data_IF_579215288247
#
_entry.id   IF_579215288247
#
_cell.length_a   1.000
_cell.length_b   1.000
_cell.length_c   1.000
_cell.angle_alpha   90.00
_cell.angle_beta   90.00
_cell.angle_gamma   90.00
#
_symmetry.space_group_name_H-M   'P 1'
#
loop_
_entity.id
_entity.type
_entity.pdbx_description
1 polymer ?
#
# COMPACT_ATOMS: atom_id res chain seq x y z
N UNK A 1 -8.84 4.86 -1.92
CA UNK A 1 -8.19 4.82 -2.58
C UNK A 1 -8.29 3.37 -3.50
N UNK A 2 -8.25 2.44 -3.09
CA UNK A 2 -8.60 1.22 -4.13
C UNK A 2 -9.34 1.49 -5.42
N UNK A 3 -10.26 2.14 -4.82
CA UNK A 3 -11.64 2.92 -6.38
C UNK A 3 -10.36 3.78 -6.98
N UNK A 4 -10.04 4.44 -6.43
CA UNK A 4 -8.91 5.40 -7.95
C UNK A 4 -7.86 4.91 -8.13
N UNK A 5 -7.23 4.12 -7.63
CA UNK A 5 -5.88 3.23 -7.93
C UNK A 5 -5.90 2.00 -9.32
N UNK A 6 -7.00 0.87 -8.69
CA UNK A 6 -7.64 -0.05 -9.47
C UNK A 6 -9.04 -0.35 -9.85
N UNK A 7 -9.67 1.23 -9.60
CA UNK A 7 -11.05 0.86 -10.63
C UNK A 7 -12.31 0.69 -10.00
N UNK A 8 -11.66 -0.51 -8.84
CA UNK A 8 -12.78 -1.80 -8.29
C UNK A 8 -12.22 -1.25 -6.59
N UNK A 9 -13.76 -1.41 -5.80
CA UNK A 9 -13.17 -1.31 -4.44
C UNK A 9 -13.16 -2.52 -3.79
N UNK A 10 -12.39 -2.84 -2.57
CA UNK A 10 -11.94 -4.31 -2.31
C UNK A 10 -11.28 -3.44 -0.84
N UNK A 11 -11.08 -5.25 -0.01
CA UNK A 11 -10.98 -4.70 1.41
C UNK A 11 -11.10 -3.65 2.16
N UNK A 12 -10.45 -2.51 3.13
CA UNK A 12 -11.26 -1.57 3.64
C UNK A 12 -12.71 -0.82 3.36
N UNK A 13 -12.48 -0.61 1.93
CA UNK A 13 -13.65 0.31 1.05
C UNK A 13 -14.37 -0.47 0.96
N UNK A 14 -14.40 -2.05 0.66
CA UNK A 14 -15.51 -2.26 0.51
C UNK A 14 -16.57 -2.70 1.95
N UNK A 15 -15.31 -3.87 2.87
CA UNK A 15 -15.91 -4.07 4.19
C UNK A 15 -16.25 -3.01 5.36
N UNK A 16 -15.57 -1.71 5.08
CA UNK A 16 -15.82 -1.05 6.07
C UNK A 16 -15.17 -1.68 7.79
N UNK A 17 -13.80 -2.22 7.90
CA UNK A 17 -13.49 -3.30 8.87
C UNK A 17 -11.76 -2.87 8.80
N UNK A 18 -10.83 -2.98 9.34
CA UNK A 18 -9.28 -3.45 9.31
C UNK A 18 -9.45 -4.74 8.90
N UNK A 19 -8.85 -4.88 7.65
CA UNK A 19 -9.28 -5.71 7.05
C UNK A 19 -7.62 -6.70 7.60
N UNK A 20 -7.78 -8.00 8.00
CA UNK A 20 -7.03 -8.92 8.76
C UNK A 20 -5.78 -8.11 9.69
N UNK A 21 -6.22 -7.01 10.36
CA UNK A 21 -5.42 -5.63 10.82
C UNK A 21 -4.38 -5.21 11.24
N UNK A 22 -4.68 -5.31 9.15
CA UNK A 22 -3.65 -4.44 8.25
C UNK A 22 -3.07 -3.16 8.99
N UNK A 23 -3.97 -2.02 9.59
CA UNK A 23 -3.70 -0.65 9.61
C UNK A 23 -3.19 -1.29 11.69
N UNK A 24 -3.38 -1.92 12.16
CA UNK A 24 -2.65 -2.51 13.78
C UNK A 24 -1.32 -2.30 13.29
N UNK A 25 -1.55 -3.91 12.21
CA UNK A 25 0.31 -4.51 12.03
C UNK A 25 1.18 -3.12 11.48
N UNK A 26 0.87 -2.47 10.82
CA UNK A 26 1.37 -1.41 10.44
C UNK A 26 1.60 -0.31 11.24
N UNK A 27 0.66 0.22 12.54
CA UNK A 27 1.77 0.38 13.76
C UNK A 27 3.13 0.15 14.33
N UNK A 28 2.48 -0.92 14.67
CA UNK A 28 3.10 -2.17 15.86
C UNK A 28 4.71 -1.90 14.39
N UNK A 29 4.75 -1.95 13.65
CA UNK A 29 6.09 -2.53 12.55
C UNK A 29 6.75 -0.87 12.55
N UNK A 30 6.20 0.17 13.02
CA UNK A 30 6.88 1.51 13.04
C UNK A 30 7.66 1.59 14.00
N UNK A 31 7.80 0.83 15.14
CA UNK A 31 8.41 0.72 16.17
C UNK A 31 9.71 -0.75 15.48
N UNK A 32 9.96 -1.66 14.84
CA UNK A 32 10.48 -2.10 14.21
C UNK A 32 11.38 -1.00 12.77
N UNK A 33 10.43 -0.45 12.41
CA UNK A 33 11.44 0.34 11.08
C UNK A 33 11.85 1.04 11.91
N UNK A 34 11.72 2.03 12.75
CA UNK A 34 12.20 3.20 13.68
C UNK A 34 13.45 2.56 14.08
N UNK A 35 13.72 0.93 15.04
CA UNK A 35 14.85 0.58 15.30
C UNK A 35 15.62 -0.05 13.89
N UNK A 36 15.36 -0.09 12.91
CA UNK A 36 15.90 -0.76 11.61
C UNK A 36 16.59 0.23 11.24
N UNK A 37 16.35 1.26 11.12
CA UNK A 37 16.92 2.68 10.42
C UNK A 37 17.80 3.32 11.21
N UNK A 38 17.61 3.05 12.64
CA UNK A 38 19.02 3.35 13.45
C UNK A 38 20.03 3.08 13.93
N UNK A 39 19.87 1.58 13.75
CA UNK A 39 20.65 0.64 14.05
C UNK A 39 21.45 -0.18 12.80
N UNK A 40 22.52 0.75 12.02
CA UNK A 40 23.09 0.53 11.11
C UNK A 40 24.16 -0.97 11.31
N UNK A 41 24.24 -1.66 12.37
CA UNK A 41 24.53 -2.78 12.12
C UNK A 41 23.76 -3.87 12.03
N UNK A 42 22.60 -3.53 12.80
CA UNK A 42 21.58 -4.56 12.49
C UNK A 42 20.85 -4.72 10.94
N UNK A 43 20.65 -3.16 10.44
CA UNK A 43 20.36 -2.95 9.27
C UNK A 43 21.09 -3.64 8.13
N UNK A 44 22.25 -3.13 7.85
CA UNK A 44 23.81 -3.64 6.93
C UNK A 44 24.05 -4.98 6.83
N UNK A 45 24.31 -5.60 8.04
CA UNK A 45 24.71 -7.04 8.19
C UNK A 45 23.19 -8.10 8.62
N UNK A 46 22.84 -7.67 9.32
CA UNK A 46 21.59 -8.87 10.03
C UNK A 46 20.44 -8.50 8.51
N UNK A 47 19.48 -8.06 8.67
CA UNK A 47 18.31 -7.72 8.07
C UNK A 47 19.00 -7.72 6.39
N UNK A 48 19.86 -7.60 5.64
CA UNK A 48 20.27 -7.59 4.33
C UNK A 48 20.60 -9.13 4.37
N UNK A 49 21.84 -9.64 5.57
CA UNK A 49 22.32 -10.86 5.67
C UNK A 49 21.22 -12.05 5.05
N UNK A 50 21.49 -13.48 5.55
CA UNK A 50 20.79 -14.76 5.39
C UNK A 50 19.54 -14.64 6.59
N UNK A 51 19.72 -14.01 7.65
CA UNK A 51 19.04 -13.76 9.37
C UNK A 51 17.48 -12.62 8.65
N UNK A 52 18.02 -12.02 7.72
CA UNK A 52 16.80 -11.02 7.79
C UNK A 52 15.44 -12.00 7.31
N UNK A 53 16.02 -13.11 6.74
CA UNK A 53 14.25 -13.99 6.28
C UNK A 53 12.97 -14.25 8.02
N UNK A 54 14.11 -13.67 9.38
CA UNK A 54 13.13 -14.11 10.07
C UNK A 54 13.00 -13.04 10.62
N UNK A 55 13.39 -11.55 9.92
CA UNK A 55 12.99 -10.29 10.56
C UNK A 55 12.14 -9.33 9.07
N UNK A 56 12.14 -9.97 8.26
CA UNK A 56 11.10 -9.41 7.42
C UNK A 56 9.91 -9.97 6.58
N UNK A 57 9.29 -9.00 6.57
CA UNK A 57 7.34 -10.18 6.32
C UNK A 57 7.67 -10.30 4.50
N UNK A 58 6.62 -11.70 5.00
CA UNK A 58 6.80 -12.59 3.59
C UNK A 58 5.76 -12.53 3.66
N UNK A 59 5.24 -12.68 1.87
CA UNK A 59 4.06 -12.53 0.96
C UNK A 59 3.59 -14.03 1.88
N UNK A 60 3.97 -14.99 2.17
CA UNK A 60 3.32 -15.91 2.79
C UNK A 60 2.49 -15.49 4.37
N UNK A 61 2.72 -14.29 4.65
CA UNK A 61 1.96 -13.88 6.09
C UNK A 61 0.72 -13.34 5.89
N UNK A 62 -0.41 -14.29 6.54
CA UNK A 62 -1.70 -13.87 6.53
C UNK A 62 -2.42 -12.50 7.18
N UNK A 63 -1.60 -11.67 7.53
CA UNK A 63 -1.67 -10.61 8.11
C UNK A 63 -0.66 -9.58 7.82
N UNK A 64 -0.77 -7.90 8.10
CA UNK A 64 -0.29 -6.97 8.41
C UNK A 64 0.28 -6.41 6.48
N UNK A 65 1.80 -6.54 6.84
CA UNK A 65 2.62 -5.85 5.22
C UNK A 65 2.96 -7.49 4.36
N UNK A 66 2.84 -8.82 4.50
CA UNK A 66 2.90 -9.95 3.99
C UNK A 66 1.26 -10.24 3.67
N UNK A 67 0.80 -9.68 4.04
CA UNK A 67 -1.14 -9.67 3.17
C UNK A 67 -1.03 -8.45 2.28
N UNK A 68 -0.78 -7.25 2.58
CA UNK A 68 -0.56 -6.11 1.63
C UNK A 68 -0.10 -6.83 0.18
N UNK A 69 1.67 -7.29 0.42
CA UNK A 69 2.82 -7.50 -0.08
C UNK A 69 1.43 -8.50 -1.12
N UNK A 70 1.20 -9.63 -0.65
CA UNK A 70 0.25 -10.45 -1.75
C UNK A 70 -0.95 -10.00 -1.89
N UNK A 71 -1.79 -9.37 -1.64
CA UNK A 71 -2.97 -8.03 -2.23
C UNK A 71 -2.42 -7.55 -3.67
N UNK A 72 -1.18 -6.82 -3.32
CA UNK A 72 -0.17 -5.81 -4.13
C UNK A 72 -0.21 -6.98 -5.50
N UNK A 73 0.67 -8.13 -5.22
CA UNK A 73 0.78 -9.48 -6.00
C UNK A 73 -0.73 -9.81 -7.09
N UNK A 74 -1.62 -9.94 -6.35
CA UNK A 74 -2.45 -10.46 -7.19
C UNK A 74 -3.12 -9.51 -7.88
N UNK A 75 -3.51 -7.91 -7.34
CA UNK A 75 -3.27 -6.59 -8.43
C UNK A 75 -3.04 -6.80 -9.96
N UNK A 76 -1.35 -6.32 -9.22
CA UNK A 76 -0.24 -6.99 -10.55
C UNK A 76 -0.22 -8.14 -11.59
N UNK A 77 -0.39 -9.13 -10.75
CA UNK A 77 -0.55 -10.30 -11.89
C UNK A 77 -2.24 -10.24 -11.94
N UNK A 78 -3.08 -10.01 -11.82
CA UNK A 78 -4.49 -10.24 -12.40
C UNK A 78 -4.96 -9.59 -13.54
N UNK A 79 -3.71 -7.85 -13.20
CA UNK A 79 -4.11 -6.85 -14.52
C UNK A 79 -3.13 -7.36 -15.80
N UNK A 80 -1.51 -7.56 -15.48
CA UNK A 80 -0.65 -8.74 -16.37
C UNK A 80 -1.66 -9.45 -17.57
N UNK A 81 -2.36 -10.52 -16.54
CA UNK A 81 -3.05 -11.35 -17.67
C UNK A 81 -3.77 -11.12 -18.60
N UNK A 82 -4.65 -9.90 -18.05
CA UNK A 82 -5.70 -8.93 -18.18
C UNK A 82 -5.17 -8.87 -19.81
N UNK A 83 -3.95 -7.63 -19.86
CA UNK A 83 -3.29 -7.17 -20.61
C UNK A 83 -2.51 -7.77 -22.17
N UNK A 84 -2.92 -9.49 -21.30
CA UNK A 84 -2.04 -10.45 -22.42
C UNK A 84 -3.13 -10.59 -23.04
N UNK A 85 -4.39 -10.79 -23.11
CA UNK A 85 -5.56 -10.65 -23.63
C UNK A 85 -6.03 -10.05 -25.04
N UNK A 86 -6.05 -10.32 -26.19
CA UNK A 86 -6.39 -9.39 -27.35
C UNK A 86 -7.20 -8.46 -27.43
N UNK A 87 -8.10 -8.47 -26.72
CA UNK A 87 -9.31 -7.78 -26.60
C UNK A 87 -9.31 -6.63 -25.73
N UNK A 88 -7.65 -6.78 -24.84
CA UNK A 88 -7.92 -5.71 -23.42
C UNK A 88 -7.36 -4.10 -24.19
N UNK A 89 -8.33 -3.61 -23.95
CA UNK A 89 -8.26 -2.01 -23.85
C UNK A 89 -9.15 -1.30 -22.37
N UNK A 90 -8.50 -0.47 -22.24
CA UNK A 90 -8.66 0.06 -21.14
C UNK A 90 -9.06 1.82 -21.64
N UNK A 91 -10.31 2.04 -21.44
CA UNK A 91 -10.49 3.64 -22.24
C UNK A 91 -9.92 4.80 -21.46
N UNK A 92 -9.46 4.48 -20.01
CA UNK A 92 -9.17 5.17 -19.10
C UNK A 92 -7.97 4.52 -18.29
N UNK A 93 -6.71 4.82 -18.20
CA UNK A 93 -5.90 4.04 -17.75
C UNK A 93 -5.84 4.49 -16.06
N UNK A 94 -6.06 4.01 -14.86
CA UNK A 94 -6.58 3.92 -13.34
C UNK A 94 -4.61 4.03 -13.24
N UNK A 95 -4.15 4.57 -11.84
CA UNK A 95 -3.03 4.09 -11.47
C UNK A 95 -1.58 2.94 -11.68
N UNK A 96 -2.64 1.80 -11.12
CA UNK A 96 -2.05 0.68 -11.56
C UNK A 96 -1.72 0.55 -12.86
N UNK A 97 -2.55 0.65 -13.99
CA UNK A 97 -1.72 0.95 -15.64
C UNK A 97 -0.62 1.65 -15.78
N UNK A 98 -0.95 2.75 -15.54
CA UNK A 98 0.40 4.07 -15.28
C UNK A 98 1.50 3.08 -14.67
N UNK A 99 1.90 2.87 -13.29
CA UNK A 99 2.72 1.79 -13.09
C UNK A 99 3.15 0.88 -14.06
N UNK A 100 2.45 -0.11 -14.39
CA UNK A 100 2.28 -1.44 -14.94
C UNK A 100 3.22 -1.11 -16.62
N UNK A 101 2.74 0.27 -16.93
CA UNK A 101 3.35 0.81 -18.56
C UNK A 101 4.84 2.01 -18.22
N UNK A 102 5.21 1.98 -17.36
CA UNK A 102 6.07 2.97 -16.40
C UNK A 102 7.03 2.48 -16.88
N UNK A 103 8.25 3.51 -17.29
CA UNK A 103 9.53 2.81 -17.95
C UNK A 103 10.45 3.92 -16.76
N UNK A 104 11.91 3.51 -16.85
CA UNK A 104 13.33 3.83 -16.06
C UNK A 104 13.79 3.83 -17.52
N UNK A 105 14.81 4.49 -17.92
CA UNK A 105 15.78 4.44 -19.02
C UNK A 105 15.07 3.97 -20.19
N UNK A 106 13.93 4.22 -20.32
CA UNK A 106 13.68 3.27 -21.36
C UNK A 106 12.96 1.89 -21.15
N UNK A 107 13.85 1.20 -20.37
CA UNK A 107 12.85 -0.23 -19.71
C UNK A 107 11.56 -0.18 -19.04
N UNK A 108 11.06 -1.10 -18.98
CA UNK A 108 9.96 -1.72 -18.24
C UNK A 108 10.14 -1.81 -16.76
N UNK A 109 9.58 -1.13 -15.53
CA UNK A 109 9.63 -2.19 -14.53
C UNK A 109 9.69 -2.97 -14.15
N UNK A 110 10.77 -4.19 -13.38
CA UNK A 110 10.91 -5.22 -13.17
C UNK A 110 9.56 -5.48 -12.42
N UNK A 111 9.21 -7.18 -12.43
CA UNK A 111 8.22 -7.43 -11.71
C UNK A 111 8.57 -7.05 -9.95
N UNK A 112 9.77 -7.08 -9.80
CA UNK A 112 9.49 -6.64 -7.88
C UNK A 112 9.14 -5.20 -7.90
N UNK A 113 9.59 -4.18 -8.78
CA UNK A 113 9.28 -2.62 -8.90
C UNK A 113 8.18 -2.30 -9.10
N UNK A 114 7.25 -3.26 -9.55
CA UNK A 114 5.69 -2.87 -9.93
C UNK A 114 5.07 -3.63 -8.74
N UNK A 115 5.73 -4.30 -8.01
CA UNK A 115 4.60 -4.69 -6.39
C UNK A 115 4.93 -3.92 -5.80
N UNK A 116 6.43 -2.99 -5.70
CA UNK A 116 6.29 -2.47 -4.68
C UNK A 116 5.92 -1.46 -4.53
N UNK A 117 5.58 -0.76 -5.92
CA UNK A 117 4.86 0.34 -6.31
C UNK A 117 3.19 0.24 -5.89
N UNK A 118 2.67 -0.45 -6.01
CA UNK A 118 1.14 -1.46 -5.81
C UNK A 118 1.22 -1.03 -3.96
N UNK A 119 2.01 -2.03 -3.49
CA UNK A 119 2.10 -1.90 -2.11
C UNK A 119 2.47 -0.78 -1.52
N UNK A 120 3.41 0.15 -1.74
CA UNK A 120 3.55 1.48 -1.24
C UNK A 120 2.39 2.47 -1.02
N UNK A 121 1.85 2.26 -2.62
CA UNK A 121 0.30 2.91 -2.98
C UNK A 121 -0.61 2.95 -1.46
N UNK A 122 -0.87 1.38 -1.77
CA UNK A 122 -1.92 1.04 -0.93
C UNK A 122 -1.45 1.77 0.31
N UNK A 123 -0.40 1.22 0.88
CA UNK A 123 -0.14 1.23 2.75
C UNK A 123 -0.39 2.99 2.93
N UNK A 124 0.59 3.59 2.17
CA UNK A 124 0.89 5.41 2.37
C UNK A 124 -0.28 5.92 2.01
N UNK A 125 -1.36 5.70 1.38
CA UNK A 125 -2.62 6.53 0.96
C UNK A 125 -3.48 6.18 1.97
N UNK A 126 -3.63 4.75 2.69
CA UNK A 126 -4.53 4.38 3.95
C UNK A 126 -3.98 4.80 4.86
N UNK A 127 -2.85 5.02 5.52
CA UNK A 127 -2.66 5.38 6.81
C UNK A 127 -2.55 7.08 6.79
N UNK A 128 -1.90 7.62 5.89
CA UNK A 128 -1.67 9.31 5.58
C UNK A 128 -3.17 10.17 5.76
N UNK A 129 -3.75 9.70 4.68
CA UNK A 129 -5.31 10.11 4.43
C UNK A 129 -6.57 10.13 5.13
N UNK A 130 -6.43 8.76 5.98
CA UNK A 130 -7.30 8.30 7.25
C UNK A 130 -7.09 9.27 8.12
N UNK A 131 -5.68 9.16 8.45
CA UNK A 131 -5.70 9.97 9.83
C UNK A 131 -5.76 11.12 9.46
N UNK A 132 -5.77 11.92 8.45
CA UNK A 132 -5.19 13.31 8.09
C UNK A 132 -7.25 13.97 8.13
N UNK A 133 -8.12 13.02 7.18
CA UNK A 133 -9.60 12.89 7.57
C UNK A 133 -10.08 12.64 8.83
N UNK A 134 -9.80 11.64 9.91
CA UNK A 134 -10.27 11.28 10.61
C UNK A 134 -10.25 12.76 11.71
N UNK A 135 -8.82 13.16 11.59
CA UNK A 135 -8.10 14.43 12.31
C UNK A 135 -8.91 15.56 12.20
N UNK A 136 -9.15 16.15 10.33
CA UNK A 136 -10.06 17.17 10.27
C UNK A 136 -11.15 16.90 10.61
N UNK A 137 -12.17 15.93 10.44
CA UNK A 137 -13.26 15.63 11.36
C UNK A 137 -13.64 15.63 12.73
N UNK A 138 -12.62 15.32 13.62
CA UNK A 138 -12.29 15.52 15.15
C UNK A 138 -12.42 17.00 14.87
N UNK A 139 -11.24 17.59 14.61
CA UNK A 139 -10.99 19.34 14.98
C UNK A 139 -12.27 20.06 14.54
N UNK A 140 -13.25 19.42 13.29
CA UNK A 140 -14.19 20.28 12.89
C UNK A 140 -14.80 20.24 14.31
N UNK A 141 -15.59 19.14 14.44
CA UNK A 141 -16.42 18.72 15.60
C UNK A 141 -15.93 19.25 16.96
N UNK A 142 -14.80 19.25 17.62
CA UNK A 142 -14.78 20.05 18.80
C UNK A 142 -14.31 21.36 18.84
N UNK A 143 -14.26 22.04 17.70
CA UNK A 143 -14.68 23.80 17.16
C UNK A 143 -15.89 24.34 16.73
N UNK A 144 -16.79 24.58 17.73
CA UNK A 144 -17.99 24.81 16.99
C UNK A 144 -17.73 26.01 16.41
N UNK A 145 -17.12 26.94 16.46
CA UNK A 145 -16.77 27.94 15.48
C UNK A 145 -16.15 28.13 14.34
N UNK A 146 -15.37 26.94 14.01
CA UNK A 146 -15.05 26.39 13.02
C UNK A 146 -16.26 25.64 12.27
N UNK A 147 -16.51 24.78 12.90
CA UNK A 147 -17.63 24.07 12.14
C UNK A 147 -18.75 24.46 11.29
N UNK A 148 -19.52 25.71 11.98
CA UNK A 148 -20.46 27.00 11.83
C UNK A 148 -19.70 27.48 10.25
N UNK A 149 -18.31 27.55 10.01
CA UNK A 149 -18.03 27.92 8.60
C UNK A 149 -17.99 26.90 7.64
N UNK A 150 -18.19 25.52 7.61
CA UNK A 150 -18.15 24.65 6.61
C UNK A 150 -19.81 24.33 6.20
N UNK A 151 -20.55 24.98 6.48
CA UNK A 151 -22.07 25.03 6.17
C UNK A 151 -22.33 26.60 5.69
#
# INVERSE_FOLDING_TARGET
>A
MTLVCFTNPWGFVDSSRDERNMLKSWREGLVFFGFAGRFRFFRDVILKGSLGKYFLPETSDDNGMGYLMRQADREVTGREQRMSQEDFSQERPDFLQLCLEARVDGKPLTAMQKRAHVTLLIQAGADTTGTALGSTIRFLLTHPAVFARTT
#
